data_IF_951871641951
#
_entry.id   IF_951871641951
#
_cell.length_a   1.000
_cell.length_b   1.000
_cell.length_c   1.000
_cell.angle_alpha   90.00
_cell.angle_beta   90.00
_cell.angle_gamma   90.00
#
_symmetry.space_group_name_H-M   'P 1'
#
loop_
_entity.id
_entity.type
_entity.pdbx_description
1 polymer ?
#
# COMPACT_ATOMS: atom_id res chain seq x y z
N UNK A 1 -6.93 8.93 -14.13
CA UNK A 1 -8.04 7.83 -14.53
C UNK A 1 -9.54 8.31 -13.61
N UNK A 2 -10.12 9.27 -14.36
CA UNK A 2 -11.22 10.22 -13.54
C UNK A 2 -12.38 9.23 -14.43
N UNK A 3 -12.77 7.76 -14.95
CA UNK A 3 -13.62 7.38 -15.32
C UNK A 3 -14.19 6.92 -14.49
N UNK A 4 -15.35 6.62 -14.19
CA UNK A 4 -16.44 5.26 -13.41
C UNK A 4 -16.06 4.13 -14.08
N UNK A 5 -15.71 2.97 -12.99
CA UNK A 5 -15.94 1.24 -13.53
C UNK A 5 -14.60 1.02 -14.40
N UNK A 6 -13.68 1.73 -14.90
CA UNK A 6 -12.43 1.74 -15.65
C UNK A 6 -11.32 0.41 -14.80
N UNK A 7 -11.29 -0.68 -15.64
CA UNK A 7 -10.37 -1.35 -15.09
C UNK A 7 -9.08 -1.14 -16.39
N UNK A 8 -7.87 -1.24 -15.22
CA UNK A 8 -6.80 -1.01 -16.13
C UNK A 8 -5.74 -2.11 -15.80
N UNK A 9 -6.16 -3.24 -16.63
CA UNK A 9 -5.43 -4.33 -16.96
C UNK A 9 -4.00 -4.98 -17.45
N UNK A 10 -3.17 -5.19 -16.79
CA UNK A 10 -1.87 -5.91 -17.28
C UNK A 10 -2.16 -7.41 -18.01
N UNK A 11 -0.98 -7.01 -19.57
CA UNK A 11 -1.32 -8.76 -19.68
C UNK A 11 0.18 -9.37 -18.85
N UNK A 12 0.37 -10.23 -18.81
CA UNK A 12 1.78 -11.33 -18.15
C UNK A 12 2.89 -10.34 -18.87
N UNK A 13 3.80 -9.91 -17.54
CA UNK A 13 4.94 -9.26 -18.24
C UNK A 13 4.79 -7.58 -18.31
N UNK A 14 3.53 -7.42 -18.04
CA UNK A 14 3.15 -6.14 -18.32
C UNK A 14 4.34 -5.18 -17.37
N UNK A 15 5.26 -4.30 -17.87
CA UNK A 15 6.00 -3.18 -17.00
C UNK A 15 5.83 -1.42 -17.18
N UNK A 16 5.29 -1.14 -15.80
CA UNK A 16 5.76 0.36 -16.17
C UNK A 16 6.62 0.60 -14.86
N UNK A 17 7.49 1.48 -15.64
CA UNK A 17 9.15 2.36 -15.15
C UNK A 17 8.85 3.67 -15.67
N UNK A 18 8.31 3.84 -14.41
CA UNK A 18 8.89 5.56 -14.10
C UNK A 18 10.29 6.09 -14.48
N UNK A 19 9.97 7.09 -14.75
CA UNK A 19 11.47 7.85 -15.68
C UNK A 19 11.60 8.99 -15.07
N UNK A 20 10.74 9.60 -14.28
CA UNK A 20 10.20 11.09 -13.67
C UNK A 20 9.41 11.22 -12.48
N UNK A 21 9.97 12.17 -11.53
CA UNK A 21 9.05 12.27 -10.46
C UNK A 21 7.48 12.83 -10.63
N UNK A 22 6.40 11.90 -10.73
CA UNK A 22 5.56 12.41 -10.95
C UNK A 22 4.57 11.10 -10.40
N UNK A 23 3.07 11.43 -10.57
CA UNK A 23 2.68 9.81 -9.95
C UNK A 23 1.51 9.30 -11.21
N UNK A 24 2.18 8.44 -11.45
CA UNK A 24 1.78 7.74 -12.97
C UNK A 24 0.40 7.48 -12.62
N UNK A 25 -0.61 7.14 -11.81
CA UNK A 25 -1.82 6.53 -11.32
C UNK A 25 -2.70 7.68 -10.73
N UNK A 26 -2.58 8.81 -10.84
CA UNK A 26 -3.65 9.60 -10.45
C UNK A 26 -5.25 9.01 -10.43
N UNK A 27 -5.63 8.55 -9.74
CA UNK A 27 -7.33 8.06 -9.81
C UNK A 27 -8.06 8.48 -8.78
N UNK A 28 -9.32 9.04 -9.97
CA UNK A 28 -9.80 10.36 -9.50
C UNK A 28 -11.45 9.54 -9.87
N UNK A 29 -11.77 8.48 -10.00
CA UNK A 29 -12.84 8.09 -10.48
C UNK A 29 -13.45 7.16 -9.53
N UNK A 30 -14.46 6.64 -9.48
CA UNK A 30 -15.31 5.58 -8.92
C UNK A 30 -15.05 4.00 -9.53
N UNK A 31 -14.82 3.15 -8.63
CA UNK A 31 -14.97 1.88 -9.16
C UNK A 31 -13.53 1.11 -10.13
N UNK A 32 -12.97 1.96 -9.69
CA UNK A 32 -11.53 1.82 -10.64
C UNK A 32 -10.76 0.78 -9.92
N UNK A 33 -10.60 -0.25 -11.24
CA UNK A 33 -9.46 -1.24 -10.94
C UNK A 33 -8.15 -1.61 -11.36
N UNK A 34 -7.38 -1.98 -10.70
CA UNK A 34 -5.90 -1.77 -11.38
C UNK A 34 -5.45 -3.28 -10.97
N UNK A 35 -5.23 -3.62 -12.09
CA UNK A 35 -5.04 -5.10 -12.04
C UNK A 35 -3.74 -6.09 -12.68
N UNK A 36 -3.12 -6.61 -12.34
CA UNK A 36 -1.89 -7.21 -12.96
C UNK A 36 -0.64 -6.62 -13.65
N UNK A 37 -0.32 -5.54 -13.09
CA UNK A 37 0.00 -4.99 -13.79
C UNK A 37 1.68 -5.03 -12.53
N UNK A 38 3.06 -5.03 -13.06
CA UNK A 38 4.44 -4.47 -12.95
C UNK A 38 4.68 -3.22 -12.68
N UNK A 39 5.19 -2.49 -11.21
CA UNK A 39 5.32 -1.17 -11.39
C UNK A 39 6.68 -0.90 -10.43
N UNK A 40 7.14 -0.37 -11.31
CA UNK A 40 8.63 0.31 -10.54
C UNK A 40 9.05 1.78 -11.22
N UNK A 41 10.25 2.21 -10.35
CA UNK A 41 11.01 3.44 -11.70
C UNK A 41 12.67 3.02 -11.67
N UNK A 42 13.01 3.95 -12.05
CA UNK A 42 14.66 3.70 -12.46
C UNK A 42 15.32 4.58 -11.21
N UNK A 43 14.97 4.95 -10.38
CA UNK A 43 15.46 5.94 -9.27
C UNK A 43 14.15 5.48 -8.31
N UNK A 44 14.76 5.84 -7.38
CA UNK A 44 13.75 6.34 -6.13
C UNK A 44 13.39 7.94 -5.82
N UNK A 45 11.92 7.80 -6.71
CA UNK A 45 11.54 9.20 -6.38
C UNK A 45 10.98 9.35 -5.43
N UNK A 46 11.01 10.91 -4.88
CA UNK A 46 9.95 10.53 -3.25
C UNK A 46 8.36 10.83 -3.70
N UNK A 47 7.81 10.28 -4.48
CA UNK A 47 6.14 10.30 -4.73
C UNK A 47 5.57 8.80 -4.66
N UNK A 48 4.38 8.54 -4.54
CA UNK A 48 3.87 7.43 -4.79
C UNK A 48 3.45 7.10 -6.42
N UNK A 49 3.94 5.80 -6.51
CA UNK A 49 3.17 5.49 -7.58
C UNK A 49 1.67 5.16 -7.97
N UNK A 50 0.66 4.95 -7.34
CA UNK A 50 -0.57 5.19 -7.39
C UNK A 50 -1.37 6.30 -6.18
N UNK A 51 -2.15 7.24 -6.36
CA UNK A 51 -2.90 8.03 -6.03
C UNK A 51 -4.48 7.83 -6.51
N UNK A 52 -4.78 7.36 -4.77
CA UNK A 52 -6.31 7.05 -4.94
C UNK A 52 -7.43 8.30 -4.53
N UNK A 53 -7.99 8.40 -4.91
CA UNK A 53 -9.03 9.43 -4.53
C UNK A 53 -10.42 8.51 -4.56
N UNK A 54 -11.74 9.07 -4.48
CA UNK A 54 -13.02 8.43 -5.00
C UNK A 54 -13.65 7.02 -4.34
N UNK A 55 -14.17 6.30 -4.75
CA UNK A 55 -14.80 4.96 -3.78
C UNK A 55 -14.58 3.89 -4.47
N UNK A 56 -14.90 2.65 -3.89
CA UNK A 56 -14.78 1.44 -4.53
C UNK A 56 -14.12 0.82 -5.46
N UNK A 57 -12.58 1.20 -4.95
CA UNK A 57 -11.34 0.87 -5.67
C UNK A 57 -10.76 -0.55 -5.45
N UNK A 58 -10.30 -1.10 -6.69
CA UNK A 58 -9.46 -2.47 -6.33
C UNK A 58 -8.25 -2.54 -6.92
N UNK A 59 -6.92 -2.91 -6.01
CA UNK A 59 -5.89 -2.91 -6.48
C UNK A 59 -5.39 -4.28 -6.27
N UNK A 60 -5.43 -5.22 -7.58
CA UNK A 60 -5.39 -6.50 -7.07
C UNK A 60 -3.87 -7.25 -8.00
N UNK A 61 -3.48 -8.32 -7.68
CA UNK A 61 -2.77 -9.12 -8.87
C UNK A 61 -1.44 -7.99 -9.37
N UNK A 62 -0.77 -7.20 -8.58
CA UNK A 62 0.11 -6.42 -8.70
C UNK A 62 1.42 -6.80 -8.86
N UNK A 63 2.32 -6.28 -8.77
CA UNK A 63 4.09 -6.47 -8.47
C UNK A 63 4.18 -4.95 -8.38
N UNK A 64 4.49 -4.50 -7.08
CA UNK A 64 4.79 -2.84 -7.23
C UNK A 64 5.77 -2.45 -6.21
N UNK A 65 6.98 -2.08 -6.95
CA UNK A 65 8.73 -1.80 -6.01
C UNK A 65 9.16 -0.82 -6.28
N UNK A 66 9.93 -0.49 -5.32
CA UNK A 66 10.79 0.32 -5.60
C UNK A 66 12.10 0.30 -6.00
N UNK A 67 12.99 0.98 -6.43
CA UNK A 67 14.37 0.97 -7.25
C UNK A 67 15.33 0.53 -5.47
N UNK A 68 16.58 -0.31 -5.87
CA UNK A 68 17.41 -0.47 -4.23
C UNK A 68 17.73 0.74 -3.54
N UNK A 69 17.95 1.30 -2.58
CA UNK A 69 18.49 2.07 -1.38
C UNK A 69 19.23 1.48 -0.64
N UNK A 70 20.33 2.47 -0.57
CA UNK A 70 21.77 2.12 0.50
C UNK A 70 21.31 2.71 1.86
N UNK A 71 21.86 1.75 2.70
CA UNK A 71 22.00 2.30 3.96
C UNK A 71 20.12 1.71 4.76
N UNK A 72 20.29 1.91 5.72
CA UNK A 72 19.31 1.55 6.95
C UNK A 72 17.88 2.11 6.23
N UNK A 73 16.81 1.80 6.34
CA UNK A 73 15.77 1.87 5.33
C UNK A 73 14.75 3.33 6.17
N UNK A 74 15.64 3.77 7.37
CA UNK A 74 15.31 5.38 8.02
C UNK A 74 16.01 6.55 7.65
N UNK A 75 16.84 6.28 6.59
CA UNK A 75 17.12 7.26 5.69
C UNK A 75 16.65 7.22 3.96
N UNK A 76 16.06 6.35 3.69
CA UNK A 76 15.25 5.80 2.04
C UNK A 76 14.55 7.33 1.76
N UNK A 77 14.66 7.27 0.33
CA UNK A 77 13.34 7.79 -0.15
C UNK A 77 12.08 8.14 0.19
N UNK A 78 11.63 8.74 0.45
CA UNK A 78 9.75 8.07 0.67
C UNK A 78 9.48 7.67 -0.51
N UNK A 79 9.56 6.90 -1.10
CA UNK A 79 9.05 6.31 -2.44
C UNK A 79 7.91 5.41 -1.74
N UNK A 80 6.96 5.60 -2.67
CA UNK A 80 5.32 4.70 -2.17
C UNK A 80 4.84 3.85 -3.15
N UNK A 81 4.25 2.79 -2.91
CA UNK A 81 3.49 1.40 -3.57
C UNK A 81 2.43 2.32 -4.22
N UNK A 82 1.55 2.57 -2.69
CA UNK A 82 -0.07 3.84 -2.79
C UNK A 82 0.13 4.51 -2.06
N UNK A 83 -1.16 5.62 -1.92
CA UNK A 83 -1.71 6.55 -1.36
C UNK A 83 -2.89 6.88 -1.42
N UNK A 84 -3.79 6.59 -0.32
CA UNK A 84 -5.15 6.87 -0.31
C UNK A 84 -5.21 8.55 -0.51
N UNK A 85 -5.96 9.34 -0.86
CA UNK A 85 -6.51 11.00 -0.30
C UNK A 85 -7.27 10.48 0.54
N UNK A 86 -7.40 11.63 1.38
CA UNK A 86 -8.56 11.82 2.21
C UNK A 86 -9.91 10.94 1.83
N UNK A 87 -10.53 10.48 2.54
CA UNK A 87 -12.42 10.10 2.67
C UNK A 87 -12.14 9.22 1.05
N UNK A 88 -11.29 7.99 1.28
CA UNK A 88 -11.35 6.79 0.20
C UNK A 88 -12.25 5.61 0.93
N UNK A 89 -13.26 5.43 0.29
CA UNK A 89 -14.11 4.41 0.93
C UNK A 89 -14.00 2.99 0.12
N UNK A 90 -14.54 2.30 0.58
CA UNK A 90 -14.35 0.40 0.19
C UNK A 90 -13.20 0.42 -0.98
N UNK A 91 -12.28 0.53 -0.38
CA UNK A 91 -10.85 0.35 -1.32
C UNK A 91 -10.44 -1.27 -0.81
N UNK A 92 -10.37 -2.21 -2.42
CA UNK A 92 -10.00 -3.51 -1.64
C UNK A 92 -8.24 -3.33 -2.30
N UNK A 93 -7.10 -3.61 -1.10
CA UNK A 93 -5.92 -4.22 -1.94
C UNK A 93 -5.21 -5.32 -1.66
N UNK A 94 -5.35 -6.42 -2.65
CA UNK A 94 -5.57 -7.97 -2.53
C UNK A 94 -4.84 -8.44 -3.89
N UNK A 95 -3.64 -9.47 -2.97
CA UNK A 95 -2.97 -10.56 -3.64
C UNK A 95 -1.74 -9.40 -4.35
N UNK A 96 -1.64 -9.05 -4.19
CA UNK A 96 -0.31 -7.78 -4.68
C UNK A 96 0.88 -8.36 -3.81
N UNK A 97 2.39 -7.65 -4.74
CA UNK A 97 3.50 -8.18 -4.19
C UNK A 97 4.16 -6.61 -4.11
N UNK A 98 4.34 -6.19 -3.07
CA UNK A 98 5.00 -5.28 -2.29
C UNK A 98 6.87 -5.11 -1.85
N UNK A 99 7.36 -4.49 -2.41
CA UNK A 99 8.79 -4.58 -1.96
C UNK A 99 10.21 -3.50 -2.29
N UNK A 100 10.45 -3.27 -1.98
CA UNK A 100 11.77 -2.57 -1.50
C UNK A 100 11.49 -0.90 -1.76
N UNK A 101 10.31 -0.45 -0.92
CA UNK A 101 9.37 0.96 -1.11
C UNK A 101 10.61 1.52 0.54
N UNK A 102 9.86 3.10 0.27
CA UNK A 102 9.90 3.26 1.87
C UNK A 102 8.50 2.43 2.60
N UNK A 103 7.11 3.06 1.96
CA UNK A 103 6.35 2.73 2.53
C UNK A 103 5.60 1.77 1.19
N UNK A 104 5.04 0.48 1.94
CA UNK A 104 3.71 -0.19 0.93
C UNK A 104 2.97 0.88 0.49
N UNK A 105 2.00 1.18 1.38
CA UNK A 105 1.16 2.59 1.51
C UNK A 105 1.23 3.36 2.73
N UNK A 106 0.54 4.63 2.30
CA UNK A 106 0.09 5.71 3.36
C UNK A 106 -1.27 5.86 3.04
N UNK A 107 -2.01 5.39 4.03
CA UNK A 107 -3.39 5.41 4.51
C UNK A 107 -3.49 6.92 4.99
N UNK A 108 -4.35 7.45 4.24
CA UNK A 108 -4.47 8.75 4.86
C UNK A 108 -6.14 9.17 5.76
N UNK A 109 -6.34 9.95 6.33
CA UNK A 109 -7.55 10.00 7.40
C UNK A 109 -9.18 9.51 6.48
N UNK A 110 -9.77 8.82 7.16
CA UNK A 110 -11.36 8.89 7.22
C UNK A 110 -11.07 7.61 5.72
N UNK A 111 -10.27 7.44 5.59
CA UNK A 111 -9.96 6.36 4.11
C UNK A 111 -10.88 4.98 4.69
N UNK A 112 -11.58 4.32 4.08
CA UNK A 112 -11.51 2.73 4.60
C UNK A 112 -11.92 1.70 3.61
N UNK A 113 -11.38 0.50 3.94
CA UNK A 113 -11.03 -0.59 3.19
C UNK A 113 -10.21 -1.81 3.67
N UNK A 114 -9.86 -2.99 2.59
CA UNK A 114 -9.30 -4.02 3.18
C UNK A 114 -7.97 -4.60 2.29
N UNK A 115 -6.95 -4.91 3.15
CA UNK A 115 -5.70 -4.81 2.62
C UNK A 115 -5.84 -6.52 3.07
N UNK A 116 -5.47 -7.35 2.06
CA UNK A 116 -5.82 -8.97 2.08
C UNK A 116 -4.60 -9.67 1.45
N UNK A 117 -4.22 -10.58 1.70
CA UNK A 117 -3.30 -11.39 1.06
C UNK A 117 -2.33 -11.14 0.46
N UNK A 118 -1.67 -9.77 0.77
CA UNK A 118 -0.33 -9.61 -0.07
C UNK A 118 0.30 -9.67 0.54
N UNK A 119 1.83 -9.62 0.15
CA UNK A 119 3.31 -10.00 0.31
C UNK A 119 3.72 -8.96 0.37
N UNK A 120 4.40 -8.40 1.43
CA UNK A 120 5.30 -7.44 1.89
C UNK A 120 6.55 -7.55 2.28
N UNK A 121 7.84 -7.32 1.88
CA UNK A 121 9.34 -6.94 2.30
C UNK A 121 9.82 -5.95 1.84
N UNK A 122 10.95 -6.36 2.73
CA UNK A 122 12.26 -4.82 2.42
C UNK A 122 11.56 -3.33 2.22
N UNK A 123 10.31 -3.52 3.14
CA UNK A 123 9.89 -1.60 3.63
C UNK A 123 9.77 -1.37 4.61
N UNK A 124 8.91 -0.26 5.19
CA UNK A 124 8.93 0.27 6.40
C UNK A 124 7.15 0.14 6.95
N UNK A 125 6.83 -1.31 6.02
CA UNK A 125 5.34 -1.62 6.52
C UNK A 125 4.44 -0.66 5.86
N UNK A 126 2.83 -1.18 6.13
CA UNK A 126 1.92 -0.50 5.66
C UNK A 126 1.87 0.56 6.96
N UNK A 127 1.17 2.09 6.52
CA UNK A 127 1.39 3.28 7.35
C UNK A 127 -0.39 3.90 7.41
N UNK A 128 -1.27 3.38 8.65
CA UNK A 128 -2.74 3.79 8.87
C UNK A 128 -2.40 4.75 9.69
N UNK A 129 -2.97 6.04 9.02
CA UNK A 129 -2.93 7.37 9.65
C UNK A 129 -4.55 7.58 9.72
N UNK A 130 -5.22 7.22 10.62
CA UNK A 130 -6.49 7.70 10.99
C UNK A 130 -7.67 7.04 10.05
N UNK A 131 -7.72 6.13 9.94
CA UNK A 131 -8.09 4.87 8.61
C UNK A 131 -8.27 3.88 9.28
N UNK A 132 -9.44 3.19 8.62
CA UNK A 132 -10.22 2.24 9.11
C UNK A 132 -10.16 0.98 8.07
N UNK A 133 -8.62 0.10 8.01
CA UNK A 133 -8.34 -0.75 7.23
C UNK A 133 -8.48 -1.96 7.51
N UNK A 134 -9.28 -3.23 7.51
CA UNK A 134 -8.99 -4.31 8.03
C UNK A 134 -7.76 -5.10 6.99
N UNK A 135 -6.77 -5.88 7.94
CA UNK A 135 -6.06 -6.47 7.58
C UNK A 135 -6.16 -8.46 7.99
N UNK A 136 -5.98 -8.58 6.45
CA UNK A 136 -5.78 -10.46 6.89
C UNK A 136 -5.32 -11.20 6.10
N UNK A 137 -4.45 -12.07 6.35
CA UNK A 137 -4.00 -12.81 5.64
C UNK A 137 -2.95 -12.47 4.81
N UNK A 138 -2.48 -11.03 5.26
CA UNK A 138 -0.63 -10.88 4.78
C UNK A 138 0.45 -11.04 4.98
N UNK A 139 1.38 -11.77 4.26
CA UNK A 139 2.44 -12.12 4.20
C UNK A 139 3.92 -11.17 4.66
N UNK A 140 4.76 -11.71 5.05
CA UNK A 140 6.04 -10.65 5.31
C UNK A 140 7.16 -11.62 4.67
N UNK A 141 8.10 -11.47 3.87
CA UNK A 141 9.28 -11.54 3.52
C UNK A 141 10.51 -11.21 3.67
N UNK A 142 11.66 -11.67 3.17
CA UNK A 142 13.08 -11.55 3.34
C UNK A 142 13.83 -10.62 2.36
N UNK A 143 14.27 -9.43 2.20
CA UNK A 143 14.34 -8.82 3.30
C UNK A 143 13.52 -8.43 4.17
N UNK A 144 13.45 -8.25 5.43
CA UNK A 144 12.56 -8.09 6.45
C UNK A 144 12.22 -6.69 6.65
N UNK A 145 10.98 -6.26 6.69
CA UNK A 145 10.60 -5.01 6.73
C UNK A 145 10.65 -4.28 8.21
N UNK A 146 11.11 -2.90 7.92
CA UNK A 146 10.99 -2.25 9.38
C UNK A 146 10.34 -2.50 10.68
N UNK A 147 8.53 -2.75 9.84
CA UNK A 147 7.62 -2.91 10.51
C UNK A 147 6.69 -2.98 9.57
N UNK A 148 5.72 -4.35 9.95
CA UNK A 148 5.01 -4.67 8.82
C UNK A 148 3.91 -3.35 8.96
N UNK A 149 2.59 -3.15 10.48
CA UNK A 149 2.28 -2.07 10.44
C UNK A 149 2.25 -1.41 11.40
N UNK A 150 2.03 0.22 10.92
CA UNK A 150 1.99 1.49 11.68
C UNK A 150 1.34 1.69 11.98
N UNK A 151 0.68 1.72 12.82
CA UNK A 151 -0.72 2.75 13.37
C UNK A 151 -0.19 3.91 14.29
N UNK A 152 -0.97 5.01 13.11
CA UNK A 152 0.08 6.78 14.12
C UNK A 152 -1.22 6.66 14.61
N UNK A 153 -0.45 7.87 15.48
CA UNK A 153 -1.59 8.88 16.42
C UNK A 153 -2.40 9.43 15.94
N UNK A 154 -3.80 9.03 16.84
CA UNK A 154 -5.27 9.41 16.29
C UNK A 154 -6.15 8.36 15.40
N UNK A 155 -5.24 7.14 14.78
CA UNK A 155 -6.04 6.11 14.37
C UNK A 155 -6.07 5.42 15.77
N UNK A 156 -7.66 4.70 15.27
CA UNK A 156 -8.99 4.40 16.40
C UNK A 156 -8.21 3.65 17.30
N UNK A 157 -8.61 3.68 18.56
CA UNK A 157 -8.37 1.95 19.65
C UNK A 157 -9.99 1.12 19.26
N UNK A 158 -9.75 0.05 19.23
CA UNK A 158 -10.81 -0.98 19.14
C UNK A 158 -11.07 -1.97 17.18
N UNK A 159 -12.13 -2.54 16.97
CA UNK A 159 -12.34 -2.93 15.99
C UNK A 159 -11.72 -2.06 14.90
N UNK A 160 -10.84 -2.48 13.75
CA UNK A 160 -10.42 -3.54 13.29
C UNK A 160 -8.96 -3.67 13.65
N UNK A 161 -8.76 -3.03 14.22
CA UNK A 161 -6.90 -3.06 14.52
C UNK A 161 -6.50 -3.75 16.07
N UNK A 162 -7.51 -3.80 17.27
CA UNK A 162 -7.44 -4.60 18.39
C UNK A 162 -8.31 -5.82 18.10
N UNK A 163 -8.05 -7.08 18.88
CA UNK A 163 -6.68 -6.81 19.78
C UNK A 163 -5.76 -6.65 18.93
N UNK A 164 -4.36 -6.42 19.40
CA UNK A 164 -3.31 -6.14 18.40
C UNK A 164 -2.57 -7.30 18.29
N UNK A 165 -2.67 -8.49 19.47
CA UNK A 165 -2.05 -10.05 18.94
C UNK A 165 -3.04 -10.47 18.16
N UNK A 166 -4.27 -10.35 17.92
CA UNK A 166 -5.26 -10.96 16.87
C UNK A 166 -4.69 -10.33 15.59
N UNK A 167 -4.84 -8.99 15.42
CA UNK A 167 -4.02 -8.30 13.87
C UNK A 167 -2.74 -8.78 13.69
N UNK A 168 -1.85 -9.35 14.80
CA UNK A 168 -0.62 -9.65 14.06
C UNK A 168 -0.65 -11.09 13.89
N UNK A 169 -1.70 -12.36 14.28
CA UNK A 169 -1.75 -13.58 14.55
C UNK A 169 -2.50 -13.71 12.82
N UNK A 170 -3.63 -12.82 12.56
CA UNK A 170 -4.20 -12.83 11.30
C UNK A 170 -2.90 -12.35 10.16
N UNK A 171 -2.44 -11.35 10.26
CA UNK A 171 -1.81 -11.79 9.04
C UNK A 171 -0.10 -12.08 9.61
N UNK A 172 0.25 -13.52 9.67
CA UNK A 172 1.55 -14.42 9.87
C UNK A 172 2.44 -13.86 10.52
N UNK A 173 1.59 -13.38 11.87
CA UNK A 173 2.65 -12.52 13.27
C UNK A 173 3.28 -11.00 12.34
N UNK A 174 2.80 -10.53 12.09
CA UNK A 174 3.36 -9.20 12.01
C UNK A 174 3.64 -8.28 12.79
N UNK A 175 4.59 -7.59 12.99
CA UNK A 175 5.11 -6.68 13.70
C UNK A 175 4.21 -5.23 13.37
N UNK A 176 3.40 -5.64 14.62
CA UNK A 176 2.86 -4.10 14.70
C UNK A 176 3.40 -3.07 15.43
N UNK A 177 3.25 -1.70 15.15
CA UNK A 177 4.26 -0.37 15.75
C UNK A 177 2.90 0.42 15.81
N UNK A 178 2.36 0.27 17.20
CA UNK A 178 1.30 1.23 18.13
C UNK A 178 2.08 2.30 18.36
N UNK A 179 1.48 3.41 17.37
CA UNK A 179 1.72 4.67 17.75
C UNK A 179 0.60 5.38 18.09
N UNK A 180 -0.39 4.83 18.77
CA UNK A 180 -2.19 5.89 18.83
C UNK A 180 -1.72 6.30 20.38
#
# INVERSE_FOLDING_TARGET
MNKVGVTLRGYPNTLISLQAAVIPFLVTGTGVSIDGLTITSDIPYETEFIQLAGTNHMLTNNIIYGPPQAGPSTSWVINRGFVTQANVINLIVQDNIFYSLRQPAYLNPNSTGQIINNVVYNTRGFVVDQAIFVFSGNSWGIPTNAVDIALLPGTLVGTPYDPLTVLSSSNSNASVSDQR
#
